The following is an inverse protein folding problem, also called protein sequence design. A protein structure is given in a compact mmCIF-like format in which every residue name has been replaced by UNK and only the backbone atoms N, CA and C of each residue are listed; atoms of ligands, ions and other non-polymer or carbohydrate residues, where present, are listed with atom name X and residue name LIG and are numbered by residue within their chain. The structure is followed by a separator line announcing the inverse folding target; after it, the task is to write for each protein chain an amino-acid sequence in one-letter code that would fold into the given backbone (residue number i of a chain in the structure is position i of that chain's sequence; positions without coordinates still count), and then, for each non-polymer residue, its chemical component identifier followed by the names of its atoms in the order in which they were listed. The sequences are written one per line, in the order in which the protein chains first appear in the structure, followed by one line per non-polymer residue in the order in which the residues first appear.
data_IF_538388460949
#
_entry.id   IF_538388460949
#
_cell.length_a   1.000
_cell.length_b   1.000
_cell.length_c   1.000
_cell.angle_alpha   90.00
_cell.angle_beta   90.00
_cell.angle_gamma   90.00
#
_symmetry.space_group_name_H-M   'P 1'
#
loop_
_entity.id
_entity.type
_entity.pdbx_description
1 polymer ?
#
# COMPACT_ATOMS: atom_id res chain seq x y z
N UNK A 1 0.79 10.51 12.20
CA UNK A 1 0.43 9.41 11.33
C UNK A 1 1.08 8.77 11.13
N UNK A 2 2.30 9.29 10.40
CA UNK A 2 3.51 8.35 9.10
C UNK A 2 4.34 7.72 10.98
N UNK A 3 4.53 8.40 12.12
CA UNK A 3 4.72 7.58 13.06
C UNK A 3 4.16 6.63 13.77
N UNK A 4 2.85 6.55 13.96
CA UNK A 4 2.00 5.92 14.26
C UNK A 4 1.50 4.56 13.62
N UNK A 5 1.87 4.77 12.11
CA UNK A 5 1.82 3.86 11.33
C UNK A 5 3.21 2.65 11.38
N UNK A 6 4.55 3.36 11.99
CA UNK A 6 5.68 2.52 12.47
C UNK A 6 5.52 1.81 13.40
N UNK A 7 4.98 2.82 14.67
CA UNK A 7 4.45 1.50 15.60
C UNK A 7 4.21 0.55 15.83
N UNK A 8 2.37 0.96 14.74
CA UNK A 8 1.69 0.13 14.98
C UNK A 8 2.06 -1.45 14.19
N UNK A 9 3.15 -0.74 13.31
CA UNK A 9 3.52 -2.23 12.51
C UNK A 9 4.90 -2.91 13.35
N UNK A 10 5.27 -2.37 14.12
CA UNK A 10 6.14 -2.43 15.24
C UNK A 10 5.36 -3.81 15.97
N UNK A 11 4.27 -2.72 16.90
CA UNK A 11 3.26 -4.03 17.39
C UNK A 11 2.47 -5.66 16.69
N UNK A 12 3.07 -5.31 15.49
CA UNK A 12 1.84 -6.39 14.88
C UNK A 12 0.78 -6.13 14.34
N UNK A 13 0.12 -4.79 14.68
CA UNK A 13 -0.98 -4.22 13.88
C UNK A 13 -1.48 -4.15 12.58
N UNK A 14 -0.72 -5.00 11.81
CA UNK A 14 -0.95 -4.89 9.94
C UNK A 14 -1.95 -4.23 9.46
N UNK A 15 -3.20 -4.72 10.38
CA UNK A 15 -4.77 -4.13 9.86
C UNK A 15 -4.75 -2.69 10.02
N UNK A 16 -4.18 -2.13 10.95
CA UNK A 16 -4.42 -1.15 11.60
C UNK A 16 -3.11 -0.07 10.59
N UNK A 17 -1.45 -0.55 10.30
CA UNK A 17 -0.78 -0.09 9.94
C UNK A 17 -1.31 0.65 8.54
N UNK A 18 -1.82 -0.99 7.90
CA UNK A 18 -2.08 -0.73 6.89
C UNK A 18 -3.21 0.39 6.18
N UNK A 19 -3.98 0.42 6.93
CA UNK A 19 -5.23 1.17 6.68
C UNK A 19 -4.75 3.06 7.56
N UNK A 20 -3.84 2.82 8.16
CA UNK A 20 -2.68 4.29 8.36
C UNK A 20 -2.26 4.85 7.24
N UNK A 21 -1.55 3.79 6.85
CA UNK A 21 -0.86 4.23 5.31
C UNK A 21 -1.33 4.48 4.01
N UNK A 22 -2.52 4.01 3.81
CA UNK A 22 -3.74 4.16 2.75
C UNK A 22 -4.25 5.53 2.83
N UNK A 23 -4.68 5.92 4.23
CA UNK A 23 -5.31 6.92 4.76
C UNK A 23 -4.03 8.15 4.02
N UNK A 24 -2.66 7.44 4.64
CA UNK A 24 -1.58 9.00 3.94
C UNK A 24 -1.54 9.12 2.57
N UNK A 25 -1.57 8.08 2.00
CA UNK A 25 -1.30 8.21 0.63
C UNK A 25 -3.08 8.57 -0.50
N UNK A 26 -3.70 8.43 0.35
CA UNK A 26 -5.11 9.11 -0.23
C UNK A 26 -5.54 10.36 0.26
N UNK A 27 -4.76 10.63 1.42
CA UNK A 27 -4.95 12.11 1.95
C UNK A 27 -4.10 13.23 1.27
N UNK A 28 -2.91 12.54 0.01
CA UNK A 28 -1.87 13.76 -0.58
C UNK A 28 -1.86 14.47 -0.15
N UNK A 29 -1.39 14.69 1.22
CA UNK A 29 -0.99 15.59 2.24
C UNK A 29 0.60 15.41 2.38
N UNK A 30 1.24 14.50 1.81
CA UNK A 30 2.69 14.65 1.93
C UNK A 30 3.47 14.84 0.67
N UNK A 31 5.06 15.38 1.44
CA UNK A 31 5.11 16.34 0.04
C UNK A 31 6.08 15.38 -0.77
N UNK A 32 6.68 15.84 -2.11
CA UNK A 32 6.69 14.91 -3.51
C UNK A 32 8.16 14.07 -2.88
N UNK A 33 8.88 14.29 -2.34
CA UNK A 33 10.20 13.85 -2.21
C UNK A 33 9.84 12.50 -1.24
N UNK A 34 8.59 12.14 -0.35
CA UNK A 34 8.35 11.27 0.33
C UNK A 34 7.55 10.30 -0.09
N UNK A 35 7.28 10.22 -0.94
CA UNK A 35 6.30 9.50 -1.88
C UNK A 35 6.83 8.15 -2.45
N UNK A 36 8.32 8.22 -2.23
CA UNK A 36 8.70 6.97 -2.70
C UNK A 36 9.09 5.83 -1.75
N UNK A 37 9.34 6.96 -0.36
CA UNK A 37 9.42 6.44 0.99
C UNK A 37 8.10 5.60 1.03
N UNK A 38 7.02 6.43 1.38
CA UNK A 38 5.81 5.91 1.56
C UNK A 38 5.02 4.71 0.63
N UNK A 39 5.71 4.80 -0.62
CA UNK A 39 4.94 3.84 -1.73
C UNK A 39 5.55 2.49 -1.24
N UNK A 40 7.13 2.63 -0.89
CA UNK A 40 7.93 1.48 -0.61
C UNK A 40 7.18 0.59 0.97
N UNK A 41 6.96 1.75 1.51
CA UNK A 41 6.71 1.17 2.94
C UNK A 41 5.45 0.09 2.87
N UNK A 42 4.71 0.21 2.02
CA UNK A 42 3.24 -0.83 1.19
C UNK A 42 4.03 -1.89 1.14
N UNK A 43 5.08 -2.45 0.35
CA UNK A 43 5.56 -3.84 0.19
C UNK A 43 5.44 -5.01 1.16
N UNK A 44 5.81 -4.69 2.46
CA UNK A 44 5.87 -5.57 3.57
C UNK A 44 4.39 -5.59 3.13
N UNK A 45 3.49 -4.92 3.32
CA UNK A 45 1.66 -5.27 3.74
C UNK A 45 1.47 -5.86 3.04
N UNK A 46 1.64 -6.12 1.56
CA UNK A 46 1.00 -6.32 0.55
C UNK A 46 1.76 -7.96 0.51
N UNK A 47 2.79 -8.45 0.88
CA UNK A 47 3.60 -9.61 0.77
C UNK A 47 3.41 -10.03 2.07
N UNK A 48 2.12 -9.98 2.85
CA UNK A 48 1.90 -10.48 4.27
C UNK A 48 0.69 -11.99 4.05
N UNK A 49 1.10 -13.33 4.44
CA UNK A 49 0.56 -14.08 4.15
C UNK A 49 -1.28 -14.45 4.37
N UNK A 50 -1.65 -13.17 5.75
CA UNK A 50 -3.08 -13.07 5.17
C UNK A 50 -3.47 -11.39 4.64
N UNK A 51 -4.10 -11.30 3.35
CA UNK A 51 -4.41 -10.17 3.12
C UNK A 51 -4.27 -8.99 3.82
N UNK A 52 -4.09 -7.51 4.07
CA UNK A 52 -4.29 -6.51 5.42
C UNK A 52 -4.90 -5.12 4.44
N UNK A 53 -4.32 -5.43 2.98
CA UNK A 53 -4.94 -4.47 1.94
C UNK A 53 -6.05 -4.85 1.36
N UNK A 54 -7.01 -4.22 1.11
CA UNK A 54 -8.45 -4.84 0.21
C UNK A 54 -7.90 -4.73 -1.28
N UNK A 55 -9.06 -5.21 -1.88
CA UNK A 55 -8.49 -4.71 -3.30
C UNK A 55 -9.08 -3.23 -3.55
N UNK A 56 -9.79 -2.63 -2.88
CA UNK A 56 -10.12 -1.18 -2.89
C UNK A 56 -8.56 0.00 -2.84
N UNK A 57 -7.89 -0.34 -1.65
CA UNK A 57 -7.05 -0.25 -1.47
C UNK A 57 -5.57 -0.21 -2.01
N UNK A 58 -5.83 -1.30 -3.02
CA UNK A 58 -4.68 -2.15 -3.82
C UNK A 58 -4.86 -0.80 -4.76
N UNK A 59 -5.92 -0.77 -5.45
CA UNK A 59 -6.71 0.01 -6.46
C UNK A 59 -5.85 1.44 -5.79
N UNK A 60 -5.71 2.08 -5.02
CA UNK A 60 -5.89 3.27 -4.77
C UNK A 60 -4.34 3.66 -4.55
N UNK A 61 -3.49 2.40 -3.88
CA UNK A 61 -2.01 2.64 -4.15
C UNK A 61 -1.41 2.53 -5.71
N UNK A 62 -1.90 1.79 -6.15
CA UNK A 62 -1.71 1.47 -7.64
C UNK A 62 -1.94 2.72 -8.49
N UNK A 63 -2.88 3.46 -8.44
CA UNK A 63 -3.16 5.09 -8.95
C UNK A 63 -2.19 6.45 -8.54
N UNK A 64 -2.20 6.00 -7.00
CA UNK A 64 -1.47 6.91 -6.65
C UNK A 64 0.53 6.64 -7.04
N UNK A 65 0.37 5.54 -7.58
CA UNK A 65 1.62 5.31 -7.59
C UNK A 65 2.24 5.53 -9.36
N UNK A 66 1.18 5.04 -10.32
CA UNK A 66 1.18 5.92 -11.63
C UNK A 66 1.01 7.07 -11.69
N UNK A 67 0.17 8.07 -10.69
CA UNK A 67 0.34 9.54 -11.13
C UNK A 67 2.25 9.90 -10.65
N UNK A 68 2.72 9.50 -9.49
CA UNK A 68 4.26 9.35 -9.23
C UNK A 68 5.19 8.94 -9.67
N UNK A 69 4.84 8.16 -10.98
CA UNK A 69 6.11 7.30 -11.47
C UNK A 69 7.17 7.77 -11.66
N UNK A 70 7.62 9.06 -12.00
CA UNK A 70 8.59 9.62 -11.70
C UNK A 70 9.69 9.86 -11.19
N UNK A 71 8.59 10.09 -9.62
CA UNK A 71 9.30 10.09 -8.76
C UNK A 71 10.54 8.62 -7.99
N UNK A 72 9.41 7.87 -8.39
CA UNK A 72 10.44 6.71 -8.50
C UNK A 72 11.40 5.72 -9.63
N UNK A 73 12.30 5.04 -8.87
CA UNK A 73 13.32 4.19 -10.17
C UNK A 73 12.32 3.28 -10.23
N UNK A 74 12.72 2.84 -11.67
CA UNK A 74 11.89 2.00 -12.83
C UNK A 74 11.72 1.07 -12.15
N UNK A 75 12.44 0.11 -11.51
CA UNK A 75 12.74 -1.58 -11.14
C UNK A 75 11.88 -1.31 -9.88
N UNK A 76 12.04 -0.51 -8.81
CA UNK A 76 11.33 -0.07 -7.68
C UNK A 76 9.74 -0.46 -7.87
N UNK A 77 9.59 0.82 -8.77
CA UNK A 77 7.86 1.22 -9.36
C UNK A 77 7.49 -0.33 -9.90
N UNK A 78 7.96 -1.48 -10.73
CA UNK A 78 7.90 -2.33 -11.42
C UNK A 78 7.58 -3.71 -10.07
N UNK A 79 8.32 -3.44 -8.96
CA UNK A 79 8.65 -4.45 -7.92
C UNK A 79 6.95 -3.96 -7.37
N UNK A 80 6.69 -2.69 -6.76
CA UNK A 80 5.51 -2.36 -6.63
C UNK A 80 4.29 -2.86 -7.50
N UNK A 81 4.15 -2.66 -8.42
CA UNK A 81 3.36 -2.99 -9.38
C UNK A 81 2.86 -4.48 -9.19
N UNK A 82 3.81 -5.29 -8.96
CA UNK A 82 3.65 -6.38 -9.42
C UNK A 82 3.20 -7.02 -7.79
N UNK A 83 3.35 -6.47 -6.40
CA UNK A 83 3.23 -6.86 -5.35
C UNK A 83 1.77 -6.63 -5.27
N UNK A 84 0.94 -5.37 -6.04
CA UNK A 84 -0.70 -4.86 -6.04
C UNK A 84 -0.96 -5.60 -6.85
N UNK A 85 -0.43 -6.11 -7.53
CA UNK A 85 -1.38 -7.08 -8.94
C UNK A 85 -1.59 -8.66 -7.82
N UNK A 86 -0.58 -9.03 -7.58
CA UNK A 86 -0.69 -9.98 -6.69
C UNK A 86 -1.47 -9.84 -5.83
N UNK A 87 -1.43 -8.83 -4.50
CA UNK A 87 -2.37 -8.70 -3.71
C UNK A 87 -3.97 -8.33 -3.89
N UNK A 88 -4.03 -8.05 -4.97
CA UNK A 88 -5.33 -8.19 -6.02
C UNK A 88 -6.15 -9.23 -6.16
N UNK A 89 -5.17 -9.90 -6.72
CA UNK A 89 -5.76 -11.64 -7.24
C UNK A 89 -6.11 -11.90 -6.02
N UNK A 90 -5.11 -11.94 -5.08
CA UNK A 90 -5.45 -12.38 -3.86
C UNK A 90 -7.00 -12.01 -3.12
N UNK A 91 -7.37 -10.88 -3.09
CA UNK A 91 -8.37 -10.20 -2.71
C UNK A 91 -9.72 -10.32 -3.33
N UNK A 92 -9.52 -10.01 -4.53
CA UNK A 92 -10.86 -9.92 -5.79
C UNK A 92 -11.47 -11.32 -5.62
N UNK A 93 -10.67 -12.36 -5.37
CA UNK A 93 -11.72 -13.63 -4.95
C UNK A 93 -12.55 -13.54 -3.70
N UNK A 94 -12.25 -12.45 -2.54
CA UNK A 94 -12.52 -12.96 -1.24
C UNK A 94 -13.48 -11.70 -0.77
N UNK A 95 -13.36 -10.41 -2.04
CA UNK A 95 -14.61 -9.18 -1.79
C UNK A 95 -15.85 -9.92 -2.63
N UNK A 96 -15.94 -11.08 -3.27
CA UNK A 96 -17.34 -11.23 -3.86
C UNK A 96 -17.87 -12.37 -2.97
N UNK A 97 -16.91 -12.55 -1.50
CA UNK A 97 -17.75 -13.47 -0.45
C UNK A 97 -18.57 -12.61 0.46
N UNK A 98 -18.27 -11.35 0.95
CA UNK A 98 -18.87 -10.29 2.02
C UNK A 98 -20.13 -9.54 1.51
N UNK A 99 -21.05 -10.07 -0.20
CA UNK A 99 -22.10 -9.03 -0.17
C UNK A 99 -23.23 -9.68 -0.71
#
# INVERSE_FOLDING_TARGET
KYCDFHRLYKSREYKKAAKLLVSLITSNIAPDYFWPTLLLDTLPLLETEEPVLSSDDSYEIMLCLELRADCLDREKADLLRLALARNLARTALQDVEDD
#
